data_IF_106215768726
#
_entry.id   IF_106215768726
#
_cell.length_a   1.000
_cell.length_b   1.000
_cell.length_c   1.000
_cell.angle_alpha   90.00
_cell.angle_beta   90.00
_cell.angle_gamma   90.00
#
_symmetry.space_group_name_H-M   'P 1'
#
loop_
_entity.id
_entity.type
_entity.pdbx_description
1 polymer ?
#
# COMPACT_ATOMS: atom_id res chain seq x y z
N UNK A 1 10.72 -19.90 -10.49
CA UNK A 1 11.14 -18.36 -11.65
C UNK A 1 12.67 -17.81 -11.68
N UNK A 2 13.42 -17.72 -13.12
CA UNK A 2 14.93 -17.79 -12.69
C UNK A 2 14.79 -16.02 -12.60
N UNK A 3 15.88 -15.58 -12.12
CA UNK A 3 16.17 -14.04 -11.76
C UNK A 3 16.02 -13.24 -12.91
N UNK A 4 16.22 -13.74 -14.05
CA UNK A 4 15.94 -12.92 -15.61
C UNK A 4 14.53 -13.15 -16.38
N UNK A 5 13.84 -13.67 -15.24
CA UNK A 5 12.15 -13.72 -15.64
C UNK A 5 11.74 -12.81 -14.19
N UNK A 6 12.15 -12.22 -13.48
CA UNK A 6 11.77 -11.28 -12.74
C UNK A 6 11.99 -10.09 -12.50
N UNK A 7 11.00 -9.21 -12.16
CA UNK A 7 11.45 -7.64 -11.80
C UNK A 7 11.12 -7.18 -10.50
N UNK A 8 12.17 -7.40 -9.37
CA UNK A 8 12.24 -7.20 -7.81
C UNK A 8 11.64 -5.96 -7.78
N UNK A 9 10.88 -5.80 -7.12
CA UNK A 9 10.24 -4.09 -6.15
C UNK A 9 9.89 -4.14 -4.76
N UNK A 10 9.82 -3.00 -4.38
CA UNK A 10 9.99 -2.43 -3.18
C UNK A 10 8.81 -1.94 -3.17
N UNK A 11 8.02 -2.17 -2.06
CA UNK A 11 6.33 -1.36 -1.79
C UNK A 11 6.65 -0.51 -0.27
N UNK A 12 6.30 1.19 -0.17
CA UNK A 12 6.86 2.18 0.21
C UNK A 12 5.44 2.48 0.33
N UNK A 13 4.67 2.95 1.69
CA UNK A 13 3.72 3.52 1.91
C UNK A 13 4.14 4.97 2.63
N UNK A 14 2.99 6.32 2.51
CA UNK A 14 3.21 7.14 3.13
C UNK A 14 2.57 6.66 4.49
N UNK A 15 3.20 6.98 5.38
CA UNK A 15 2.98 7.05 7.26
C UNK A 15 1.41 8.10 7.22
N UNK A 16 0.37 7.09 8.05
CA UNK A 16 -0.66 8.44 8.21
C UNK A 16 -0.50 8.82 9.53
N UNK A 17 0.86 8.52 10.19
CA UNK A 17 1.13 9.47 11.29
C UNK A 17 2.24 9.98 10.44
N UNK A 18 2.71 11.36 11.63
CA UNK A 18 4.08 11.92 11.10
C UNK A 18 5.11 11.28 11.08
N UNK A 19 5.65 11.28 9.74
CA UNK A 19 6.71 10.15 9.48
C UNK A 19 6.50 9.93 8.24
N UNK A 20 6.64 10.64 6.98
CA UNK A 20 7.38 10.23 6.25
C UNK A 20 6.95 8.88 5.13
N UNK A 21 7.92 8.68 4.32
CA UNK A 21 7.47 7.37 3.68
C UNK A 21 8.00 6.07 4.39
N UNK A 22 7.23 4.32 4.54
CA UNK A 22 7.78 3.52 5.35
C UNK A 22 7.82 2.57 4.12
N UNK A 23 8.57 1.36 4.56
CA UNK A 23 8.88 0.14 3.83
C UNK A 23 7.68 -0.78 4.29
N UNK A 24 7.31 -1.25 3.57
CA UNK A 24 6.12 -2.47 3.47
C UNK A 24 6.47 -3.67 3.07
N UNK A 25 6.54 -4.48 4.08
CA UNK A 25 6.83 -5.99 3.65
C UNK A 25 6.25 -7.04 3.32
N UNK A 26 6.31 -8.11 2.55
CA UNK A 26 5.34 -9.56 2.31
C UNK A 26 5.24 -9.78 3.46
N UNK A 27 3.78 -10.01 3.54
CA UNK A 27 3.38 -10.93 4.74
C UNK A 27 3.88 -10.78 6.29
N UNK A 28 4.17 -8.91 5.91
CA UNK A 28 4.24 -8.64 7.54
C UNK A 28 2.72 -7.39 8.03
N UNK A 29 2.36 -7.61 8.99
CA UNK A 29 0.47 -6.93 9.14
C UNK A 29 1.31 -5.45 10.17
N UNK A 30 0.94 -4.81 9.36
CA UNK A 30 0.81 -3.58 10.17
C UNK A 30 -0.56 -2.42 10.71
N UNK A 31 0.01 -1.98 12.09
CA UNK A 31 -1.40 -1.60 13.05
C UNK A 31 -1.34 -0.57 13.62
N UNK A 32 -2.16 0.40 12.96
CA UNK A 32 -2.17 1.78 13.71
C UNK A 32 -3.42 1.84 14.99
N UNK A 33 -3.50 2.06 15.57
CA UNK A 33 -3.69 3.10 16.83
C UNK A 33 -4.63 4.59 16.25
N UNK A 34 -6.01 4.35 16.55
CA UNK A 34 -6.53 5.60 16.58
C UNK A 34 -6.50 6.62 15.12
N UNK A 35 -6.49 5.99 14.11
CA UNK A 35 -6.41 6.29 12.66
C UNK A 35 -7.05 7.26 12.23
N UNK A 36 -8.41 7.12 13.06
CA UNK A 36 -9.34 8.33 12.88
C UNK A 36 -9.04 9.86 13.57
N UNK A 37 -7.80 10.17 14.31
CA UNK A 37 -7.22 11.39 14.56
C UNK A 37 -6.49 11.89 13.45
N UNK A 38 -5.51 11.33 12.68
CA UNK A 38 -5.03 11.84 11.65
C UNK A 38 -5.88 12.81 10.94
N UNK A 39 -4.83 12.96 9.31
CA UNK A 39 -5.02 13.97 8.65
C UNK A 39 -6.36 13.29 7.65
N UNK A 40 -7.12 13.13 7.65
CA UNK A 40 -8.52 12.96 7.66
C UNK A 40 -9.32 13.44 6.17
N UNK A 41 -9.73 12.97 4.88
CA UNK A 41 -10.65 13.80 4.25
C UNK A 41 -11.47 13.05 3.60
N UNK A 42 -12.99 13.97 3.04
CA UNK A 42 -13.83 13.27 2.69
C UNK A 42 -14.01 12.56 0.95
N UNK A 43 -14.08 11.47 1.16
CA UNK A 43 -13.96 10.41 0.12
C UNK A 43 -15.51 10.02 -0.60
N UNK A 44 -16.15 9.95 -1.44
CA UNK A 44 -16.74 9.26 -2.43
C UNK A 44 -16.74 8.25 -2.75
N UNK A 45 -17.37 7.02 -2.15
CA UNK A 45 -16.97 5.69 -2.37
C UNK A 45 -18.45 5.07 -3.20
N UNK A 46 -18.31 3.97 -4.22
CA UNK A 46 -19.28 4.12 -4.83
C UNK A 46 -20.77 3.42 -4.12
N UNK A 47 -21.75 3.58 -4.26
CA UNK A 47 -22.76 2.75 -3.52
C UNK A 47 -23.17 3.71 -2.27
N UNK A 48 -22.51 4.64 -1.69
CA UNK A 48 -22.58 5.51 -0.66
C UNK A 48 -23.34 6.75 -1.10
N UNK A 49 -23.89 7.41 -0.91
CA UNK A 49 -24.71 8.80 -0.80
C UNK A 49 -23.97 9.79 -0.54
N UNK A 50 -23.46 9.76 0.66
CA UNK A 50 -22.53 10.86 1.53
C UNK A 50 -21.23 10.32 1.27
N UNK A 51 -20.60 11.60 1.50
CA UNK A 51 -19.03 11.56 2.03
C UNK A 51 -18.69 10.47 3.37
N UNK A 52 -17.86 9.72 2.90
CA UNK A 52 -17.02 9.37 4.22
C UNK A 52 -15.43 9.82 4.71
N UNK A 53 -15.12 9.64 5.52
CA UNK A 53 -14.13 10.09 6.47
C UNK A 53 -12.81 9.09 6.33
N UNK A 54 -11.88 9.70 5.19
CA UNK A 54 -10.76 8.48 4.55
C UNK A 54 -9.30 8.77 5.60
N UNK A 55 -8.46 8.52 5.80
CA UNK A 55 -7.29 8.52 5.88
C UNK A 55 -6.06 8.27 4.41
N UNK A 56 -5.87 9.07 3.88
CA UNK A 56 -4.54 8.66 2.94
C UNK A 56 -3.32 7.78 3.05
N UNK A 57 -3.42 6.92 2.59
CA UNK A 57 -1.89 6.48 2.95
C UNK A 57 -1.43 5.72 1.51
N UNK A 58 -0.95 6.74 0.32
CA UNK A 58 -1.06 5.97 -1.14
C UNK A 58 0.34 5.47 -1.26
N UNK A 59 0.29 4.06 -1.87
CA UNK A 59 1.42 3.10 -1.95
C UNK A 59 2.35 3.84 -3.39
N UNK A 60 3.69 3.70 -3.04
CA UNK A 60 4.50 3.48 -4.13
C UNK A 60 5.49 2.13 -4.37
N UNK A 61 5.12 1.69 -5.71
CA UNK A 61 6.09 0.59 -5.84
C UNK A 61 7.59 1.44 -6.88
N UNK A 62 8.27 1.04 -5.79
CA UNK A 62 9.82 1.63 -6.04
C UNK A 62 10.35 -0.11 -6.72
N UNK A 63 11.36 0.37 -8.29
CA UNK A 63 12.29 -0.27 -8.50
C UNK A 63 13.51 -0.18 -8.50
N UNK A 64 14.50 -1.21 -8.12
CA UNK A 64 15.80 -0.67 -7.96
C UNK A 64 16.48 -0.83 -9.61
N UNK A 65 17.36 0.31 -9.70
CA UNK A 65 17.95 0.10 -11.47
C UNK A 65 18.69 -1.57 -11.24
N UNK A 66 18.42 -1.99 -12.61
CA UNK A 66 19.07 -2.99 -12.94
C UNK A 66 19.36 -3.08 -14.13
N UNK A 67 19.98 -3.71 -14.92
CA UNK A 67 20.61 -3.96 -16.27
C UNK A 67 19.67 -4.50 -17.56
N UNK A 68 19.21 -4.08 -18.52
CA UNK A 68 18.39 -4.61 -19.17
C UNK A 68 18.62 -5.36 -19.94
N UNK A 69 20.09 -5.66 -20.01
CA UNK A 69 20.51 -6.78 -20.30
C UNK A 69 20.71 -8.59 -19.67
N UNK A 70 20.64 -8.22 -18.14
CA UNK A 70 20.05 -9.45 -17.91
C UNK A 70 18.90 -9.35 -17.26
N UNK A 71 17.76 -9.22 -17.66
CA UNK A 71 16.58 -9.63 -17.76
C UNK A 71 16.24 -10.18 -19.08
N UNK A 72 14.88 -11.05 -19.14
CA UNK A 72 14.28 -11.52 -20.80
C UNK A 72 13.45 -10.51 -21.14
N UNK A 73 13.61 -10.34 -22.54
CA UNK A 73 12.26 -9.33 -23.50
C UNK A 73 11.33 -9.87 -22.90
N UNK A 74 10.13 -9.23 -22.32
CA UNK A 74 8.32 -9.19 -22.40
C UNK A 74 7.87 -8.76 -21.61
N UNK A 75 6.74 -8.84 -21.01
CA UNK A 75 5.91 -8.21 -20.65
C UNK A 75 5.99 -8.92 -18.84
N UNK A 76 6.28 -8.38 -18.02
CA UNK A 76 6.44 -8.67 -16.36
C UNK A 76 4.87 -8.09 -16.01
N UNK A 77 4.06 -9.41 -15.21
CA UNK A 77 3.18 -8.77 -14.38
C UNK A 77 3.26 -9.68 -13.12
N UNK A 78 2.79 -9.13 -12.13
CA UNK A 78 2.49 -9.09 -10.52
C UNK A 78 1.41 -8.53 -10.21
N UNK A 79 0.76 -9.26 -8.73
CA UNK A 79 -0.46 -9.10 -8.32
C UNK A 79 0.18 -8.79 -6.84
N UNK A 80 -0.44 -7.51 -6.67
CA UNK A 80 -0.62 -7.12 -5.10
C UNK A 80 -1.89 -6.93 -4.22
N UNK A 81 -1.69 -7.77 -3.09
CA UNK A 81 -2.97 -8.06 -2.79
C UNK A 81 -3.03 -7.11 -1.20
N UNK A 82 -3.78 -5.92 -1.51
CA UNK A 82 -3.96 -5.17 0.03
C UNK A 82 -5.11 -6.16 1.02
N UNK A 83 -4.60 -6.00 2.15
CA UNK A 83 -5.94 -6.25 3.30
C UNK A 83 -5.85 -5.26 4.28
N UNK A 84 -6.96 -5.03 4.35
CA UNK A 84 -7.53 -3.69 5.61
C UNK A 84 -8.47 -4.57 6.43
N UNK A 85 -8.07 -4.53 7.64
CA UNK A 85 -9.40 -4.84 8.65
C UNK A 85 -9.39 -3.75 9.52
N UNK A 86 -10.82 -3.17 9.52
CA UNK A 86 -10.47 -1.79 10.57
C UNK A 86 -11.05 -2.37 12.08
N UNK A 87 -10.59 -1.64 12.88
CA UNK A 87 -10.84 -2.01 14.26
C UNK A 87 -12.54 -1.75 14.51
N UNK A 88 -13.73 -2.06 15.16
CA UNK A 88 -15.18 -1.77 15.46
C UNK A 88 -14.74 -0.98 16.54
N UNK A 89 -15.17 0.09 17.12
CA UNK A 89 -15.25 0.35 18.59
C UNK A 89 -15.80 -0.81 19.49
N UNK A 90 -15.48 -0.95 20.36
CA UNK A 90 -15.95 -1.58 21.49
C UNK A 90 -17.36 -0.83 21.66
N UNK A 91 -18.42 -1.33 21.46
CA UNK A 91 -19.12 0.07 22.89
C UNK A 91 -19.42 -1.15 23.64
N UNK A 92 -18.90 -0.02 24.58
CA UNK A 92 -19.35 -0.73 26.14
C UNK A 92 -20.69 -0.18 26.74
#
# INVERSE_FOLDING_TARGET
TDEGERIDYRVKMYNPEPGGQIDVRNNENMVWNSINLKRVRPVVLPGIRYAVMCVPTPLTLAVDKFSVMDKQAGYYMGKLSVIFTPSLPTIN
#
